data_IF_385985456244
#
_entry.id   IF_385985456244
#
_cell.length_a   1.000
_cell.length_b   1.000
_cell.length_c   1.000
_cell.angle_alpha   90.00
_cell.angle_beta   90.00
_cell.angle_gamma   90.00
#
_symmetry.space_group_name_H-M   'P 1'
#
loop_
_entity.id
_entity.type
_entity.pdbx_description
1 polymer ?
#
# COMPACT_ATOMS: atom_id res chain seq x y z
N UNK A 1 -11.64 -18.37 17.05
CA UNK A 1 -10.62 -17.36 15.91
C UNK A 1 -9.48 -17.63 16.45
N UNK A 2 -8.33 -17.73 16.13
CA UNK A 2 -7.01 -17.74 16.18
C UNK A 2 -6.83 -16.25 16.74
N UNK A 3 -6.29 -15.63 17.90
CA UNK A 3 -5.22 -14.22 18.32
C UNK A 3 -4.73 -13.72 17.08
N UNK A 4 -5.08 -12.53 16.77
CA UNK A 4 -4.34 -11.88 15.75
C UNK A 4 -2.44 -11.91 16.56
N UNK A 5 -1.40 -11.32 15.72
CA UNK A 5 -0.58 -10.79 16.54
C UNK A 5 -0.59 -9.87 16.69
N UNK A 6 -0.07 -9.55 17.86
CA UNK A 6 0.07 -8.07 18.70
C UNK A 6 -0.12 -7.02 18.22
N UNK A 7 0.66 -6.92 17.36
CA UNK A 7 0.86 -5.84 15.97
C UNK A 7 -0.38 -5.26 15.63
N UNK A 8 -0.65 -6.28 14.99
CA UNK A 8 -2.34 -6.24 13.82
C UNK A 8 -3.45 -6.09 14.65
N UNK A 9 -3.52 -6.19 16.10
CA UNK A 9 -4.40 -6.38 17.18
C UNK A 9 -4.34 -4.83 17.56
N UNK A 10 -3.44 -4.26 17.63
CA UNK A 10 -2.80 -2.52 18.09
C UNK A 10 -3.62 -1.73 16.97
N UNK A 11 -2.82 -2.05 15.73
CA UNK A 11 -3.71 -0.83 14.30
C UNK A 11 -4.89 -1.19 14.41
N UNK A 12 -5.74 -2.16 14.77
CA UNK A 12 -7.18 -2.29 14.53
C UNK A 12 -7.54 -1.68 15.78
N UNK A 13 -7.15 -0.97 16.40
CA UNK A 13 -7.55 -0.31 17.98
C UNK A 13 -6.97 1.21 17.98
N UNK A 14 -6.02 1.11 16.92
CA UNK A 14 -5.65 2.93 16.51
C UNK A 14 -6.94 3.52 16.00
N UNK A 15 -7.23 4.62 16.38
CA UNK A 15 -8.11 5.70 15.88
C UNK A 15 -7.90 6.30 13.86
N UNK A 16 -6.59 6.15 13.78
CA UNK A 16 -6.06 6.13 12.71
C UNK A 16 -4.99 5.14 12.42
N UNK A 17 -5.50 3.92 11.67
CA UNK A 17 -5.35 2.54 11.87
C UNK A 17 -3.72 2.97 10.41
N UNK A 18 -4.15 3.69 9.73
CA UNK A 18 -3.09 4.07 8.24
C UNK A 18 -1.86 4.90 8.56
N UNK A 19 -2.18 5.90 9.78
CA UNK A 19 -0.45 6.26 10.31
C UNK A 19 -0.11 5.32 10.78
N UNK A 20 -1.13 4.50 11.60
CA UNK A 20 -0.20 3.20 12.68
C UNK A 20 0.36 2.36 11.48
N UNK A 21 0.21 2.07 10.69
CA UNK A 21 0.43 1.42 9.70
C UNK A 21 1.62 1.54 9.09
N UNK A 22 1.63 2.92 8.32
CA UNK A 22 2.84 3.82 8.06
C UNK A 22 4.33 3.34 8.50
N UNK A 23 3.71 4.02 9.81
CA UNK A 23 5.17 3.76 10.72
C UNK A 23 5.58 2.51 11.01
N UNK A 24 4.76 1.18 10.79
CA UNK A 24 5.06 0.00 10.93
C UNK A 24 5.88 -0.54 10.09
N UNK A 25 5.81 0.17 8.76
CA UNK A 25 6.60 -0.06 7.44
C UNK A 25 7.71 0.57 7.24
N UNK A 26 7.80 1.78 7.85
CA UNK A 26 9.01 2.16 7.98
C UNK A 26 9.69 2.41 6.88
N UNK A 27 11.15 2.41 6.83
CA UNK A 27 11.71 2.64 5.65
C UNK A 27 11.75 1.72 3.84
N UNK A 28 10.53 0.77 4.38
CA UNK A 28 10.43 -0.36 3.40
C UNK A 28 10.04 0.49 2.31
N UNK A 29 10.41 0.43 0.70
CA UNK A 29 10.10 1.04 -0.36
C UNK A 29 8.45 0.51 -0.87
N UNK A 30 7.73 1.50 -1.13
CA UNK A 30 6.36 0.82 -1.21
C UNK A 30 5.75 1.38 -2.59
N UNK A 31 4.93 0.37 -3.68
CA UNK A 31 4.94 1.32 -4.76
C UNK A 31 3.24 0.71 -4.85
N UNK A 32 2.16 1.30 -4.49
CA UNK A 32 0.59 1.19 -4.26
C UNK A 32 0.13 1.34 -5.51
N UNK A 33 -0.81 -0.16 -5.81
CA UNK A 33 -1.48 0.50 -6.61
C UNK A 33 -3.11 0.35 -6.61
N UNK A 34 -3.98 0.84 -7.54
CA UNK A 34 -5.38 0.52 -7.57
C UNK A 34 -6.08 1.26 -8.80
N UNK A 35 -7.53 0.89 -8.51
CA UNK A 35 -8.61 0.85 -10.00
C UNK A 35 -9.40 1.80 -9.32
N UNK A 36 -9.67 3.24 -10.04
CA UNK A 36 -10.86 3.82 -9.17
C UNK A 36 -12.00 3.66 -9.35
N UNK A 37 -12.61 2.29 -9.98
CA UNK A 37 -13.98 1.91 -10.11
C UNK A 37 -13.23 0.53 -9.23
N UNK A 38 -12.98 0.13 -8.43
CA UNK A 38 -12.95 -0.91 -7.59
C UNK A 38 -14.21 -1.08 -6.75
N UNK A 39 -15.16 -1.80 -6.61
CA UNK A 39 -16.44 -2.11 -6.72
C UNK A 39 -16.03 -3.16 -5.19
N UNK A 40 -15.24 -3.50 -4.74
CA UNK A 40 -15.28 -4.61 -3.86
C UNK A 40 -14.33 -3.68 -2.94
N UNK A 41 -13.32 -3.03 -3.04
CA UNK A 41 -12.41 -2.06 -2.26
C UNK A 41 -12.41 -0.74 -2.54
N UNK A 42 -13.11 -0.03 -1.88
CA UNK A 42 -13.50 1.43 -2.22
C UNK A 42 -11.66 1.82 -2.18
N UNK A 43 -11.39 3.23 -3.65
CA UNK A 43 -10.14 3.52 -4.10
C UNK A 43 -9.63 4.42 -2.50
N UNK A 44 -10.88 5.09 -2.05
CA UNK A 44 -10.10 5.52 -0.58
C UNK A 44 -9.23 4.99 0.12
N UNK A 45 -9.45 4.04 0.44
CA UNK A 45 -9.10 3.44 1.73
C UNK A 45 -7.25 3.41 0.89
N UNK A 46 -7.04 2.90 -0.24
CA UNK A 46 -5.78 3.13 -1.03
C UNK A 46 -5.26 4.38 -0.69
N UNK A 47 -6.08 5.58 -0.87
CA UNK A 47 -5.81 7.24 -1.16
C UNK A 47 -5.15 7.29 0.57
N UNK A 48 -6.03 7.42 1.41
CA UNK A 48 -5.64 7.23 2.48
C UNK A 48 -4.52 6.67 2.93
N UNK A 49 -3.81 5.24 2.69
CA UNK A 49 -2.73 4.37 2.69
C UNK A 49 -1.39 5.47 2.64
N UNK A 50 -1.91 6.18 1.24
CA UNK A 50 -0.99 6.81 0.29
C UNK A 50 -0.44 8.14 0.75
N UNK A 51 -1.10 8.62 1.59
CA UNK A 51 -1.54 9.75 2.34
C UNK A 51 -0.46 9.80 3.74
N UNK A 52 -0.62 8.78 4.18
CA UNK A 52 -0.28 7.88 5.46
C UNK A 52 1.12 7.68 5.41
N UNK A 53 1.55 7.49 4.18
CA UNK A 53 2.86 7.02 3.73
C UNK A 53 3.73 7.92 3.41
N UNK A 54 3.07 9.13 2.62
CA UNK A 54 3.77 10.48 1.94
C UNK A 54 4.09 11.29 3.96
N UNK A 55 3.68 11.00 4.91
CA UNK A 55 4.20 11.54 6.36
C UNK A 55 5.01 10.78 6.96
N UNK A 56 5.89 9.81 6.21
CA UNK A 56 6.51 9.49 6.62
C UNK A 56 8.28 9.40 5.65
N UNK A 57 9.59 9.30 6.58
CA UNK A 57 10.64 9.10 5.64
C UNK A 57 10.43 7.81 4.86
N UNK A 58 9.89 7.60 3.74
CA UNK A 58 9.79 6.25 3.02
C UNK A 58 9.56 6.41 1.24
N UNK A 59 10.45 5.76 0.43
CA UNK A 59 10.33 5.89 -0.95
C UNK A 59 8.25 4.90 -1.24
N UNK A 60 8.07 6.26 -1.87
CA UNK A 60 6.41 5.99 -2.50
C UNK A 60 6.26 6.62 -3.49
N UNK A 61 5.48 4.90 -4.34
CA UNK A 61 4.64 5.29 -5.58
C UNK A 61 3.61 5.12 -5.29
N UNK A 62 2.34 5.71 -6.03
CA UNK A 62 1.16 5.17 -6.00
C UNK A 62 0.75 5.61 -7.39
N UNK A 63 0.50 4.72 -8.17
CA UNK A 63 -0.28 4.50 -9.54
C UNK A 63 -2.05 4.43 -9.29
N UNK A 64 -2.94 4.95 -9.83
CA UNK A 64 -5.10 4.83 -9.23
C UNK A 64 -4.90 5.03 -10.91
N UNK A 65 -5.54 3.76 -11.02
CA UNK A 65 -5.74 3.33 -12.95
C UNK A 65 -7.48 4.04 -13.20
N UNK A 66 -7.46 4.79 -14.25
CA UNK A 66 -8.72 5.26 -13.89
C UNK A 66 -9.40 4.31 -15.59
N UNK A 67 -10.72 4.23 -14.63
CA UNK A 67 -11.81 3.10 -15.50
C UNK A 67 -11.34 1.37 -14.40
N UNK A 68 -10.83 1.28 -13.97
CA UNK A 68 -10.14 -0.11 -13.69
C UNK A 68 -11.32 -0.06 -12.39
N UNK A 69 -11.58 -1.50 -12.36
CA UNK A 69 -12.29 -2.27 -10.98
C UNK A 69 -11.22 -2.87 -10.33
N UNK A 70 -11.86 -3.89 -9.88
CA UNK A 70 -11.11 -4.95 -8.87
C UNK A 70 -9.84 -5.36 -8.93
N UNK A 71 -9.53 -5.98 -10.43
CA UNK A 71 -8.18 -6.51 -11.01
C UNK A 71 -7.53 -5.67 -11.65
N UNK A 72 -6.94 -4.14 -10.56
CA UNK A 72 -6.07 -3.75 -10.72
C UNK A 72 -4.70 -4.24 -11.10
N UNK A 73 -4.30 -5.37 -10.58
CA UNK A 73 -3.40 -6.15 -10.25
C UNK A 73 -2.51 -6.89 -11.90
N UNK A 74 -3.68 -6.79 -13.15
CA UNK A 74 -3.65 -7.10 -14.27
C UNK A 74 -2.37 -6.10 -14.31
N UNK A 75 -2.75 -4.72 -14.59
CA UNK A 75 -2.15 -3.38 -14.92
C UNK A 75 -0.93 -3.69 -14.33
N UNK A 76 -1.10 -3.61 -12.66
CA UNK A 76 0.50 -3.30 -11.91
C UNK A 76 1.68 -4.35 -13.16
N UNK A 77 1.33 -5.34 -12.75
CA UNK A 77 2.21 -6.85 -13.21
C UNK A 77 2.55 -6.59 -15.00
N UNK A 78 1.58 -5.83 -15.29
CA UNK A 78 2.15 -5.09 -16.97
C UNK A 78 3.01 -3.69 -17.45
N UNK A 79 3.14 -2.84 -16.33
CA UNK A 79 3.80 -2.13 -15.69
C UNK A 79 5.60 -2.28 -15.86
N UNK A 80 5.86 -1.44 -17.08
CA UNK A 80 7.34 -1.77 -18.34
C UNK A 80 8.57 -1.59 -17.37
N UNK A 81 8.24 -0.90 -15.93
CA UNK A 81 9.30 -1.02 -14.34
C UNK A 81 9.52 -1.70 -13.20
N UNK A 82 8.07 -2.17 -13.47
CA UNK A 82 7.43 -2.80 -12.30
C UNK A 82 8.44 -3.62 -11.37
N UNK A 83 9.08 -4.57 -12.65
CA UNK A 83 10.21 -5.89 -12.05
C UNK A 83 11.56 -4.61 -11.94
N UNK A 84 11.80 -3.98 -12.49
CA UNK A 84 13.20 -3.24 -12.89
C UNK A 84 13.54 -2.80 -11.24
N UNK A 85 11.91 -1.91 -10.74
CA UNK A 85 11.68 -1.08 -9.96
C UNK A 85 11.67 -2.16 -8.33
N UNK A 86 10.98 -3.35 -8.71
CA UNK A 86 10.94 -4.24 -7.22
C UNK A 86 12.27 -4.44 -7.35
N UNK A 87 12.92 -5.05 -8.09
CA UNK A 87 14.78 -5.44 -8.19
C UNK A 87 15.53 -4.61 -7.70
N UNK A 88 15.67 -3.08 -7.82
CA UNK A 88 16.26 -2.41 -7.22
C UNK A 88 16.92 -1.85 -6.25
N UNK A 89 15.47 -2.48 -5.13
CA UNK A 89 15.38 -2.70 -3.63
C UNK A 89 16.08 -3.93 -3.57
N UNK A 90 16.63 -3.29 -2.18
CA UNK A 90 16.84 -4.93 -1.18
C UNK A 90 16.58 -4.60 0.12
N UNK A 91 16.39 -5.23 1.33
CA UNK A 91 16.72 -5.24 2.24
C UNK A 91 17.91 -5.38 2.53
N UNK A 92 18.09 -3.78 3.45
CA UNK A 92 19.64 -3.80 3.66
C UNK A 92 20.12 -5.03 4.79
N UNK A 93 21.24 -5.67 4.75
CA UNK A 93 21.48 -7.20 5.36
C UNK A 93 21.81 -6.17 6.53
#
# INVERSE_FOLDING_TARGET
>A
LPKLPEAVSKIMQEKDSYTAMAKLIGKTPVWLFHGDMDDVVVVNESQKMAEALKTIDTEIKYTEYSGVGHNSWEQAYAESDFVTWLLSHSLSK
#
